data_IF_636129416693
#
_entry.id   IF_636129416693
#
_cell.length_a   1.000
_cell.length_b   1.000
_cell.length_c   1.000
_cell.angle_alpha   90.00
_cell.angle_beta   90.00
_cell.angle_gamma   90.00
#
_symmetry.space_group_name_H-M   'P 1'
#
loop_
_entity.id
_entity.type
_entity.pdbx_description
1 polymer ?
#
# COMPACT_ATOMS: atom_id res chain seq x y z
N UNK A 1 -11.61 32.40 37.79
CA UNK A 1 -11.33 31.02 36.90
C UNK A 1 -11.24 30.91 35.14
N UNK A 2 -9.93 31.01 34.93
CA UNK A 2 -9.95 31.62 33.30
C UNK A 2 -10.12 29.97 33.10
N UNK A 3 -10.95 29.82 32.39
CA UNK A 3 -11.01 28.48 31.13
C UNK A 3 -10.14 28.88 29.70
N UNK A 4 -8.72 28.55 30.39
CA UNK A 4 -7.73 28.35 28.95
C UNK A 4 -8.70 27.36 28.22
N UNK A 5 -9.36 27.74 26.79
CA UNK A 5 -9.86 26.79 25.64
C UNK A 5 -8.92 26.74 25.07
N UNK A 6 -8.23 25.63 25.10
CA UNK A 6 -6.81 25.19 24.09
C UNK A 6 -7.42 25.45 22.62
N UNK A 7 -6.92 25.84 21.60
CA UNK A 7 -6.98 26.07 20.21
C UNK A 7 -6.65 24.36 19.83
N UNK A 8 -8.23 24.17 19.15
CA UNK A 8 -8.34 23.01 18.57
C UNK A 8 -7.36 22.85 17.30
N UNK A 9 -6.36 22.41 17.84
CA UNK A 9 -4.99 22.09 16.68
C UNK A 9 -5.23 21.13 15.62
N UNK A 10 -6.07 21.11 15.60
CA UNK A 10 -6.46 20.03 14.32
C UNK A 10 -7.45 20.75 13.27
N UNK A 11 -6.84 21.43 12.75
CA UNK A 11 -6.86 22.55 11.61
C UNK A 11 -6.96 21.23 10.67
N UNK A 12 -8.26 21.66 9.52
CA UNK A 12 -8.45 21.19 8.42
C UNK A 12 -7.18 20.92 7.42
N UNK A 13 -6.57 19.56 7.50
CA UNK A 13 -5.33 19.16 6.44
C UNK A 13 -6.26 19.10 5.87
N UNK A 14 -5.45 20.03 4.79
CA UNK A 14 -5.52 20.00 2.99
C UNK A 14 -4.92 18.71 2.58
N UNK A 15 -6.08 17.98 2.84
CA UNK A 15 -5.78 16.31 2.00
C UNK A 15 -5.28 16.03 0.90
N UNK A 16 -5.11 17.15 -0.03
CA UNK A 16 -4.66 17.51 -1.10
C UNK A 16 -2.91 17.93 -1.12
N UNK A 17 -2.65 18.29 -0.30
CA UNK A 17 -1.25 19.38 -0.12
C UNK A 17 -0.49 17.96 0.55
N UNK A 18 -0.98 16.82 1.16
CA UNK A 18 -0.28 15.41 1.58
C UNK A 18 -0.31 14.13 0.04
N UNK A 19 -0.37 15.31 -1.16
CA UNK A 19 0.56 14.01 -1.88
C UNK A 19 0.81 12.59 -2.04
N UNK A 20 0.91 11.27 -2.35
CA UNK A 20 0.91 10.29 -1.79
C UNK A 20 2.11 9.70 -1.40
N UNK A 21 2.54 10.20 0.07
CA UNK A 21 4.00 9.57 0.36
C UNK A 21 3.45 7.53 0.47
N UNK A 22 2.11 7.46 1.06
CA UNK A 22 1.73 6.28 1.46
C UNK A 22 1.02 5.36 0.30
N UNK A 23 1.21 5.94 -0.87
CA UNK A 23 1.33 4.55 -1.69
C UNK A 23 2.91 3.50 -2.29
N UNK A 24 4.02 4.35 -1.78
CA UNK A 24 5.51 3.99 -1.48
C UNK A 24 5.02 2.41 -0.37
N UNK A 25 4.43 3.21 0.56
CA UNK A 25 4.39 2.50 2.14
C UNK A 25 3.38 1.43 2.31
N UNK A 26 2.55 1.71 1.57
CA UNK A 26 1.59 0.34 1.14
C UNK A 26 2.38 -1.34 0.45
N UNK A 27 2.96 -0.67 -0.39
CA UNK A 27 3.79 -1.41 -1.19
C UNK A 27 4.84 -2.34 -0.24
N UNK A 28 5.65 -0.93 0.51
CA UNK A 28 6.72 -1.67 1.15
C UNK A 28 5.96 -2.12 2.40
N UNK A 29 5.01 -2.34 2.78
CA UNK A 29 3.89 -2.84 3.89
C UNK A 29 4.05 -4.10 3.60
N UNK A 30 3.32 -4.27 2.07
CA UNK A 30 2.76 -5.83 1.79
C UNK A 30 4.13 -6.38 1.63
N UNK A 31 4.82 -5.67 1.32
CA UNK A 31 6.15 -6.61 0.70
C UNK A 31 7.08 -7.30 2.07
N UNK A 32 7.52 -6.14 3.26
CA UNK A 32 7.58 -6.85 4.38
C UNK A 32 6.65 -7.51 4.88
N UNK A 33 5.17 -7.70 4.60
CA UNK A 33 4.61 -8.90 5.16
C UNK A 33 5.06 -10.03 4.92
N UNK A 34 5.06 -10.06 3.24
CA UNK A 34 5.24 -10.71 2.44
C UNK A 34 6.64 -11.72 2.35
N UNK A 35 7.29 -10.99 2.77
CA UNK A 35 8.63 -11.80 3.34
C UNK A 35 8.54 -11.83 4.42
N UNK A 36 8.12 -11.71 5.72
CA UNK A 36 7.90 -12.52 6.99
C UNK A 36 7.25 -13.48 6.63
N UNK A 37 6.25 -14.27 6.16
CA UNK A 37 5.04 -15.19 5.74
C UNK A 37 6.12 -15.90 4.93
N UNK A 38 7.18 -15.93 4.08
CA UNK A 38 8.28 -16.25 3.23
C UNK A 38 8.83 -17.01 4.14
N UNK A 39 9.90 -16.57 5.27
CA UNK A 39 10.48 -16.92 6.23
C UNK A 39 10.01 -18.00 7.44
N UNK A 40 8.49 -17.58 7.41
CA UNK A 40 7.92 -18.70 8.68
C UNK A 40 7.90 -19.72 8.18
N UNK A 41 7.89 -20.23 9.11
CA UNK A 41 7.92 -22.17 9.09
C UNK A 41 6.51 -22.43 7.82
N UNK A 42 6.33 -23.18 6.82
CA UNK A 42 5.27 -23.76 6.26
C UNK A 42 3.82 -24.38 6.97
N UNK A 43 4.20 -24.71 7.95
CA UNK A 43 3.23 -25.06 9.22
C UNK A 43 2.63 -24.18 9.58
N UNK A 44 2.72 -22.55 9.40
CA UNK A 44 1.53 -21.23 10.00
C UNK A 44 0.53 -21.19 9.31
N UNK A 45 -0.33 -22.31 9.26
CA UNK A 45 -1.97 -22.41 8.99
C UNK A 45 -2.97 -21.53 9.92
N UNK A 46 -2.63 -21.58 11.29
CA UNK A 46 -3.04 -21.16 12.15
C UNK A 46 -3.36 -19.30 11.96
N UNK A 47 -4.59 -18.70 11.59
CA UNK A 47 -4.72 -17.41 11.29
C UNK A 47 -4.21 -16.54 12.79
N UNK A 48 -4.40 -17.05 13.69
CA UNK A 48 -3.59 -16.27 15.01
C UNK A 48 -2.14 -16.12 15.04
N UNK A 49 -1.33 -16.98 14.39
CA UNK A 49 0.13 -16.69 14.09
C UNK A 49 0.41 -16.05 13.15
N UNK A 50 -0.38 -16.51 11.53
CA UNK A 50 -0.37 -15.54 10.72
C UNK A 50 -0.50 -13.72 10.93
N UNK A 51 -1.29 -13.52 12.08
CA UNK A 51 -1.42 -12.60 12.41
C UNK A 51 -0.52 -11.79 13.38
N UNK A 52 0.12 -12.73 13.84
CA UNK A 52 1.23 -12.33 14.99
C UNK A 52 2.58 -12.06 14.13
N UNK A 53 2.73 -12.77 13.26
CA UNK A 53 3.56 -12.32 12.39
C UNK A 53 3.54 -11.05 11.51
N UNK A 54 2.60 -11.29 11.10
CA UNK A 54 2.24 -9.37 10.12
C UNK A 54 2.53 -8.41 11.21
N UNK A 55 1.97 -8.31 12.46
CA UNK A 55 2.06 -7.90 13.53
C UNK A 55 3.31 -7.35 13.65
N UNK A 56 4.49 -8.28 13.96
CA UNK A 56 5.65 -7.84 14.03
C UNK A 56 6.34 -7.24 12.84
N UNK A 57 6.16 -7.67 11.60
CA UNK A 57 6.55 -7.16 10.55
C UNK A 57 6.14 -5.67 10.47
N UNK A 58 4.84 -5.68 10.62
CA UNK A 58 4.40 -3.87 10.48
C UNK A 58 5.27 -3.56 11.71
N UNK A 59 5.23 -3.64 12.94
CA UNK A 59 6.26 -2.92 14.22
C UNK A 59 7.26 -2.85 13.85
N UNK A 60 8.64 -3.92 13.06
CA UNK A 60 9.67 -3.49 12.58
C UNK A 60 9.79 -2.50 11.70
N UNK A 61 8.63 -1.94 10.92
CA UNK A 61 8.79 -1.28 9.42
C UNK A 61 8.42 0.07 9.74
N UNK A 62 7.41 -0.57 10.33
CA UNK A 62 6.35 1.51 10.63
C UNK A 62 6.95 1.77 12.07
N UNK A 63 7.89 0.99 13.15
CA UNK A 63 8.02 1.59 14.07
C UNK A 63 8.83 3.06 14.01
N UNK A 64 8.26 3.92 15.13
CA UNK A 64 8.66 5.07 15.05
C UNK A 64 8.54 6.21 13.44
N UNK A 65 7.55 5.79 13.03
CA UNK A 65 7.19 6.73 11.82
C UNK A 65 5.61 6.82 11.54
N UNK A 66 5.61 8.03 11.66
CA UNK A 66 3.97 8.00 11.37
C UNK A 66 3.42 7.97 9.88
N UNK A 67 2.92 7.40 9.82
CA UNK A 67 2.19 6.76 8.33
C UNK A 67 0.94 6.91 8.33
N UNK A 68 0.49 7.33 6.86
CA UNK A 68 -0.55 7.80 6.96
C UNK A 68 -1.13 6.33 5.92
N UNK A 69 -2.24 6.12 6.71
CA UNK A 69 -2.74 4.82 6.24
C UNK A 69 -3.82 5.44 5.51
N UNK A 70 -4.48 5.75 4.01
CA UNK A 70 -5.30 5.67 3.49
C UNK A 70 -6.87 4.28 3.91
N UNK A 71 -8.11 5.06 3.53
CA UNK A 71 -8.73 4.27 4.09
C UNK A 71 -9.58 3.92 2.68
N UNK A 72 -10.75 3.38 2.77
CA UNK A 72 -11.85 2.73 1.81
C UNK A 72 -11.37 2.57 0.04
N UNK A 73 -12.34 3.68 -0.97
CA UNK A 73 -11.65 3.26 -2.17
C UNK A 73 -10.73 3.21 -2.41
N UNK A 74 -10.10 3.98 -1.95
CA UNK A 74 -8.18 4.32 -2.28
C UNK A 74 -7.12 3.49 -2.24
N UNK A 75 -7.04 2.74 -0.84
CA UNK A 75 -6.61 1.47 -0.24
C UNK A 75 -6.46 0.34 -1.34
N UNK A 76 -8.19 0.14 -1.65
CA UNK A 76 -8.47 -1.19 -2.37
C UNK A 76 -8.10 -0.74 -3.71
N UNK A 77 -7.81 -0.17 -4.67
CA UNK A 77 -7.26 0.75 -5.83
C UNK A 77 -5.99 1.00 -5.69
N UNK A 78 -4.99 1.18 -4.65
CA UNK A 78 -3.94 0.62 -4.66
C UNK A 78 -3.41 -0.50 -5.14
N UNK A 79 -4.21 -1.39 -3.90
CA UNK A 79 -4.15 -2.66 -3.79
C UNK A 79 -4.09 -3.35 -4.83
N UNK A 80 -5.29 -3.14 -5.97
CA UNK A 80 -5.72 -3.70 -6.92
C UNK A 80 -4.37 -3.19 -8.13
N UNK A 81 -3.89 -2.12 -8.48
CA UNK A 81 -3.07 -2.05 -9.17
C UNK A 81 -1.86 -2.52 -8.90
N UNK A 82 -1.55 -2.61 -7.79
CA UNK A 82 -0.12 -3.68 -7.60
C UNK A 82 -0.42 -5.19 -7.78
N UNK A 83 -1.69 -5.91 -7.66
CA UNK A 83 -1.78 -7.16 -8.27
C UNK A 83 -1.81 -7.16 -9.43
N UNK A 84 -2.00 -6.43 -10.60
CA UNK A 84 -2.53 -6.18 -11.83
C UNK A 84 -0.74 -5.84 -12.48
N UNK A 85 0.04 -5.01 -12.18
CA UNK A 85 0.88 -4.97 -12.05
C UNK A 85 1.76 -6.18 -11.78
N UNK A 86 2.06 -7.23 -10.49
CA UNK A 86 2.69 -8.16 -10.63
C UNK A 86 2.59 -9.63 -11.60
N UNK A 87 0.78 -9.19 -11.90
CA UNK A 87 0.48 -10.09 -13.05
C UNK A 87 0.74 -9.97 -14.35
N UNK A 88 1.29 -8.20 -14.89
CA UNK A 88 1.83 -8.02 -16.20
C UNK A 88 3.03 -8.71 -16.44
N UNK A 89 2.93 -9.90 -17.86
CA UNK A 89 3.86 -10.60 -18.46
C UNK A 89 4.52 -9.51 -19.32
N UNK A 90 4.04 -8.48 -19.99
CA UNK A 90 4.94 -7.19 -20.90
C UNK A 90 3.92 -7.60 -22.22
N UNK A 91 2.78 -8.46 -22.58
CA UNK A 91 2.07 -8.41 -23.83
C UNK A 91 0.62 -8.83 -23.31
N UNK A 92 0.38 -9.23 -22.12
CA UNK A 92 -1.36 -9.53 -21.73
C UNK A 92 -2.10 -8.52 -21.41
N UNK A 93 -1.97 -7.35 -22.08
CA UNK A 93 -2.94 -6.53 -21.74
C UNK A 93 -4.25 -6.42 -21.65
N UNK A 94 -4.93 -7.08 -23.05
CA UNK A 94 -5.99 -7.86 -23.01
C UNK A 94 -6.95 -8.28 -21.93
N UNK A 95 -5.93 -9.56 -21.32
CA UNK A 95 -5.80 -10.56 -20.03
C UNK A 95 -6.42 -9.70 -19.24
N UNK A 96 -5.83 -8.97 -18.89
CA UNK A 96 -5.38 -7.67 -17.33
C UNK A 96 -6.68 -6.52 -17.55
N UNK A 97 -7.31 -6.27 -18.66
CA UNK A 97 -8.63 -5.32 -19.25
C UNK A 97 -9.35 -6.26 -18.63
N UNK A 98 -9.61 -7.51 -19.13
CA UNK A 98 -10.51 -8.64 -19.05
C UNK A 98 -10.71 -8.87 -17.17
N UNK A 99 -9.96 -9.32 -16.65
CA UNK A 99 -9.71 -9.73 -15.04
C UNK A 99 -9.48 -8.53 -14.32
N UNK A 100 -9.44 -7.49 -14.70
CA UNK A 100 -9.63 -6.30 -13.44
C UNK A 100 -10.94 -5.37 -14.18
N UNK A 101 -11.35 -5.44 -14.99
CA UNK A 101 -12.59 -4.75 -15.72
C UNK A 101 -11.92 -3.32 -15.85
N UNK A 102 -11.27 -3.09 -16.40
CA UNK A 102 -10.48 -1.99 -16.46
C UNK A 102 -10.12 -1.67 -18.09
N UNK A 103 -10.47 -0.54 -18.77
CA UNK A 103 -9.89 -0.53 -20.05
C UNK A 103 -8.19 -0.42 -20.02
N UNK A 104 -8.14 -0.68 -21.41
CA UNK A 104 -6.65 -0.02 -21.67
C UNK A 104 -6.08 0.84 -21.44
N UNK A 105 -6.40 1.73 -21.65
CA UNK A 105 -5.61 3.12 -21.01
C UNK A 105 -5.65 3.30 -19.56
N UNK A 106 -6.73 2.91 -18.65
CA UNK A 106 -6.20 2.77 -17.32
C UNK A 106 -4.87 1.66 -16.74
N UNK A 107 -5.24 0.59 -17.81
CA UNK A 107 -3.96 -0.74 -17.54
C UNK A 107 -2.86 0.05 -17.60
N UNK A 108 -2.77 0.64 -19.02
CA UNK A 108 -1.60 1.29 -19.33
C UNK A 108 -0.70 2.36 -18.15
N UNK A 109 -2.24 3.02 -17.91
CA UNK A 109 -1.55 4.05 -16.89
C UNK A 109 -1.27 3.45 -15.65
N UNK A 110 -1.56 2.50 -15.16
CA UNK A 110 -0.93 1.55 -13.92
C UNK A 110 0.48 1.04 -13.83
N UNK A 111 0.88 0.59 -15.32
CA UNK A 111 1.72 -0.10 -15.66
C UNK A 111 2.62 0.96 -15.11
N UNK A 112 2.46 2.32 -16.07
CA UNK A 112 3.17 3.41 -16.38
C UNK A 112 3.52 4.09 -14.88
N UNK A 113 2.84 4.21 -14.15
CA UNK A 113 2.88 4.71 -12.81
C UNK A 113 3.65 3.49 -11.94
N UNK A 114 3.44 2.33 -11.80
CA UNK A 114 4.49 1.19 -11.34
C UNK A 114 6.19 1.73 -11.70
N UNK A 115 5.77 1.30 -12.46
CA UNK A 115 7.24 1.51 -13.30
C UNK A 115 8.14 2.64 -12.62
N UNK A 116 7.58 3.99 -13.25
CA UNK A 116 8.17 5.20 -11.90
C UNK A 116 8.52 5.21 -10.73
N UNK A 117 7.44 4.72 -10.06
CA UNK A 117 7.67 4.23 -8.69
C UNK A 117 8.99 3.19 -8.33
N UNK A 118 9.05 1.99 -9.10
CA UNK A 118 10.29 1.15 -8.84
C UNK A 118 11.59 2.25 -9.31
N UNK A 119 11.89 2.70 -10.68
CA UNK A 119 12.61 3.32 -10.81
C UNK A 119 13.56 4.38 -10.11
N UNK A 120 12.40 4.97 -8.83
CA UNK A 120 13.13 5.75 -7.97
C UNK A 120 12.79 5.34 -6.52
N UNK A 121 12.62 3.90 -6.32
CA UNK A 121 13.66 2.63 -5.14
C UNK A 121 14.46 2.18 -5.38
N UNK A 122 15.18 2.34 -6.20
CA UNK A 122 16.42 1.90 -6.42
C UNK A 122 17.64 2.76 -7.09
N UNK A 123 17.13 4.53 -6.67
CA UNK A 123 18.13 5.33 -6.41
C UNK A 123 18.12 6.08 -4.93
#
# INVERSE_FOLDING_TARGET
MADTQEPDLIGDYDQTALAPRWEGTLADVRDCITAAFSRAPSVLTEPRQLAEVATLALAEYLGGRAVYLPRGHVLKTALRDQRLFEDYTGDNIHELTRKYRLCEQAVYGIIRRQRKRLARSSS
#
